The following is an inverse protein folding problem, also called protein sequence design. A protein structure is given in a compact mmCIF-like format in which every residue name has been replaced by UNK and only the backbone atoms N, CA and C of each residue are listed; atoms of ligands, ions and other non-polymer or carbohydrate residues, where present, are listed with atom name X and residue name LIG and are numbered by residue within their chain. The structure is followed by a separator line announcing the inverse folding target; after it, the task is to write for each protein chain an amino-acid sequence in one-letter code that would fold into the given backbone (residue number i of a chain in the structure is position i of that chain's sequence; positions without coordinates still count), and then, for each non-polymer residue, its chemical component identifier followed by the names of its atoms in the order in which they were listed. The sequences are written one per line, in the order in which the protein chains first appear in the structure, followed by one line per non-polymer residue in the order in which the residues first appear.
data_IF_986597513571
#
_entry.id   IF_986597513571
#
_cell.length_a   1.000
_cell.length_b   1.000
_cell.length_c   1.000
_cell.angle_alpha   90.00
_cell.angle_beta   90.00
_cell.angle_gamma   90.00
#
_symmetry.space_group_name_H-M   'P 1'
#
loop_
_entity.id
_entity.type
_entity.pdbx_description
1 polymer ?
#
# COMPACT_ATOMS: atom_id res chain seq x y z
N UNK A 1 -14.92 19.40 -14.41
CA UNK A 1 -15.25 18.33 -13.90
C UNK A 1 -14.05 17.44 -13.33
N UNK A 2 -13.22 17.58 -12.58
CA UNK A 2 -11.98 16.44 -12.18
C UNK A 2 -12.74 15.73 -11.41
N UNK A 3 -12.36 14.88 -11.90
CA UNK A 3 -12.55 13.17 -12.02
C UNK A 3 -10.99 12.97 -10.64
N UNK A 4 -12.24 13.34 -9.08
CA UNK A 4 -11.07 12.93 -8.17
C UNK A 4 -11.12 11.60 -7.79
N UNK A 5 -10.70 10.69 -8.88
CA UNK A 5 -10.62 9.18 -8.59
C UNK A 5 -9.37 9.31 -7.50
N UNK A 6 -9.17 9.17 -6.74
CA UNK A 6 -8.15 9.28 -5.82
C UNK A 6 -7.88 8.09 -5.29
N UNK A 7 -6.08 7.95 -4.98
CA UNK A 7 -5.50 6.64 -4.75
C UNK A 7 -4.94 6.99 -3.52
N UNK A 8 -5.15 6.02 -3.03
CA UNK A 8 -4.57 5.40 -1.74
C UNK A 8 -3.04 4.62 -1.90
N UNK A 9 -1.61 5.62 -1.38
CA UNK A 9 -0.71 5.09 -1.11
C UNK A 9 0.04 4.34 -0.07
N UNK A 10 0.06 2.90 0.23
CA UNK A 10 0.13 1.85 1.24
C UNK A 10 1.24 1.60 1.11
N UNK A 11 2.18 1.82 2.37
CA UNK A 11 3.38 1.52 2.41
C UNK A 11 3.19 0.23 3.96
N UNK A 12 4.01 -1.12 2.96
CA UNK A 12 4.03 -2.07 3.80
C UNK A 12 5.23 -3.08 4.70
N UNK A 13 5.75 -1.82 5.06
CA UNK A 13 7.43 -1.71 5.31
C UNK A 13 7.16 -1.80 6.91
N UNK A 14 8.13 -2.38 7.67
CA UNK A 14 8.74 -2.23 8.89
C UNK A 14 8.45 -0.77 9.40
N UNK A 15 7.80 -0.18 11.12
CA UNK A 15 7.75 0.68 11.24
C UNK A 15 9.29 1.38 11.45
N UNK A 16 10.20 0.81 11.58
CA UNK A 16 11.92 1.35 11.59
C UNK A 16 11.89 2.31 10.66
N UNK A 17 11.48 1.29 9.16
CA UNK A 17 11.53 1.37 7.68
C UNK A 17 10.67 3.16 7.46
N UNK A 18 9.93 2.83 8.02
CA UNK A 18 8.67 3.37 7.84
C UNK A 18 9.09 5.44 8.39
N UNK A 19 9.81 5.19 9.99
CA UNK A 19 9.65 6.61 10.66
C UNK A 19 11.25 6.78 10.15
N UNK A 20 11.92 6.08 9.27
CA UNK A 20 13.48 6.76 8.81
C UNK A 20 12.92 7.13 7.48
N UNK A 21 12.07 7.34 6.82
CA UNK A 21 11.41 8.19 5.68
C UNK A 21 10.59 7.06 4.82
N UNK A 22 9.82 8.08 4.42
CA UNK A 22 8.93 7.12 3.66
C UNK A 22 8.44 8.69 2.66
N UNK A 23 7.10 7.89 1.83
CA UNK A 23 6.14 8.56 0.46
C UNK A 23 5.35 9.93 1.01
N UNK A 24 5.27 10.54 0.83
CA UNK A 24 4.55 11.55 1.54
C UNK A 24 3.10 11.23 1.41
N UNK A 25 2.28 11.75 2.19
CA UNK A 25 0.91 10.83 2.08
C UNK A 25 0.65 9.75 2.18
N UNK A 26 1.55 8.58 2.46
CA UNK A 26 1.47 7.10 2.43
C UNK A 26 0.65 6.92 3.89
N UNK A 27 -0.20 5.80 3.55
CA UNK A 27 -0.65 5.04 4.90
C UNK A 27 0.51 4.10 5.11
N UNK A 28 0.22 4.16 6.50
CA UNK A 28 1.72 2.96 7.08
C UNK A 28 0.82 1.87 7.62
N UNK A 29 0.64 0.30 6.81
CA UNK A 29 0.07 -0.58 7.33
C UNK A 29 1.04 -1.98 7.02
N UNK A 30 1.92 -2.09 8.12
CA UNK A 30 3.17 -3.25 7.83
C UNK A 30 2.35 -4.15 7.54
N UNK A 31 3.33 -5.04 6.34
CA UNK A 31 2.75 -6.75 5.65
C UNK A 31 1.78 -7.58 6.88
N UNK A 32 2.37 -7.13 7.91
CA UNK A 32 2.17 -8.18 9.39
C UNK A 32 0.55 -8.58 9.85
N UNK A 33 0.33 -6.93 9.35
CA UNK A 33 -0.71 -6.33 9.88
C UNK A 33 -1.95 -6.25 9.21
N UNK A 34 -1.61 -6.45 8.05
CA UNK A 34 -2.65 -5.90 6.58
C UNK A 34 -4.08 -6.79 6.90
N UNK A 35 -3.64 -8.27 7.42
CA UNK A 35 -5.14 -9.41 7.92
C UNK A 35 -5.60 -8.10 8.41
N UNK A 36 -5.68 -7.84 9.55
CA UNK A 36 -6.38 -7.27 10.74
C UNK A 36 -6.72 -5.57 10.35
N UNK A 37 -5.70 -4.66 9.92
CA UNK A 37 -5.88 -3.43 9.16
C UNK A 37 -6.50 -3.19 8.42
N UNK A 38 -6.57 -4.34 7.19
CA UNK A 38 -7.15 -3.51 5.91
C UNK A 38 -8.43 -3.02 5.72
N UNK A 39 -9.37 -2.77 6.49
CA UNK A 39 -10.69 -2.76 7.53
C UNK A 39 -10.33 -0.81 6.95
N UNK A 40 -9.42 -0.44 7.79
CA UNK A 40 -8.67 1.29 7.81
C UNK A 40 -8.92 2.01 6.26
N UNK A 41 -8.94 1.04 4.71
CA UNK A 41 -8.72 1.23 3.87
C UNK A 41 -10.10 1.50 3.17
N UNK A 42 -9.77 2.92 2.45
CA UNK A 42 -11.28 2.63 1.35
C UNK A 42 -11.54 1.42 0.28
N UNK A 43 -12.00 0.45 0.29
CA UNK A 43 -12.12 -0.40 -0.65
C UNK A 43 -12.25 -0.05 -2.39
N UNK A 44 -13.38 1.33 -2.03
CA UNK A 44 -13.37 1.69 -3.51
C UNK A 44 -12.33 2.28 -4.15
N UNK A 45 -11.74 3.13 -3.79
CA UNK A 45 -10.38 3.58 -3.55
C UNK A 45 -9.08 2.57 -4.60
N UNK A 46 -7.98 3.36 -5.61
CA UNK A 46 -7.20 2.77 -5.79
C UNK A 46 -6.32 2.46 -5.00
N UNK A 47 -5.18 1.28 -4.61
CA UNK A 47 -4.29 1.65 -4.24
C UNK A 47 -3.39 1.36 -4.71
N UNK A 48 -2.18 1.65 -4.66
CA UNK A 48 -0.92 1.36 -4.56
C UNK A 48 0.11 1.41 -3.70
N UNK A 49 0.32 -0.08 -3.84
CA UNK A 49 1.12 -0.82 -2.63
C UNK A 49 2.84 -0.74 -2.36
N UNK A 50 3.44 0.14 -2.00
CA UNK A 50 5.02 -0.34 -2.11
C UNK A 50 5.79 -0.82 -0.91
N UNK A 51 6.92 -0.52 -0.90
CA UNK A 51 7.84 -1.51 0.19
C UNK A 51 9.21 -1.15 -0.20
N UNK A 52 9.97 -1.29 0.44
CA UNK A 52 11.39 -1.17 0.05
C UNK A 52 11.78 -1.42 -1.27
N UNK A 53 11.46 -2.60 -1.87
CA UNK A 53 11.67 -3.27 -3.06
C UNK A 53 11.12 -3.67 -4.40
N UNK A 54 10.01 -4.16 -3.86
CA UNK A 54 8.67 -4.81 -4.25
C UNK A 54 7.98 -6.10 -3.61
N UNK A 55 8.59 -6.74 -3.17
CA UNK A 55 8.71 -8.11 -2.70
C UNK A 55 8.04 -8.28 -1.44
N UNK A 56 7.50 -7.25 -0.48
CA UNK A 56 6.40 -7.28 0.79
C UNK A 56 5.21 -7.09 0.00
N UNK A 57 5.26 -5.91 -0.96
CA UNK A 57 3.88 -5.59 -1.59
C UNK A 57 3.29 -6.09 -2.58
N UNK A 58 3.91 -6.85 -3.31
CA UNK A 58 3.63 -8.00 -4.39
C UNK A 58 3.02 -8.82 -3.06
N UNK A 59 3.08 -9.64 -1.75
CA UNK A 59 2.27 -10.05 -1.24
C UNK A 59 0.95 -9.28 -0.62
N UNK A 60 1.48 -8.16 -0.14
CA UNK A 60 0.26 -7.51 0.27
C UNK A 60 -0.82 -6.94 -0.43
N UNK A 61 -0.35 -7.13 -1.51
CA UNK A 61 -1.31 -6.63 -2.63
C UNK A 61 -2.35 -7.55 -3.31
N UNK A 62 -1.59 -9.23 -3.24
CA UNK A 62 -2.15 -10.20 -3.38
C UNK A 62 -3.59 -10.93 -2.14
N UNK A 63 -3.35 -10.21 -0.95
CA UNK A 63 -3.98 -10.34 0.38
C UNK A 63 -5.07 -9.38 0.39
N UNK A 64 -4.91 -8.07 -0.51
CA UNK A 64 -5.77 -7.26 -0.70
C UNK A 64 -6.55 -7.20 -1.91
N UNK A 65 -6.53 -7.32 -2.67
CA UNK A 65 -7.29 -8.09 -3.94
C UNK A 65 -8.27 -9.54 -3.13
N UNK A 66 -7.33 -10.55 -2.32
CA UNK A 66 -8.38 -11.72 -2.08
C UNK A 66 -9.64 -10.90 -0.74
N UNK A 67 -9.05 -9.67 0.39
CA UNK A 67 -10.28 -9.10 0.59
C UNK A 67 -11.25 -8.22 -0.12
N UNK A 68 -11.48 -8.25 -1.69
CA UNK A 68 -12.31 -7.91 -2.58
C UNK A 68 -11.86 -6.29 -2.60
N UNK A 69 -10.64 -5.51 -2.26
CA UNK A 69 -10.51 -4.37 -2.42
C UNK A 69 -10.67 -4.18 -4.53
N UNK A 70 -11.18 -3.16 -4.67
CA UNK A 70 -11.35 -2.72 -6.46
C UNK A 70 -10.10 -2.60 -7.16
N UNK A 71 -9.43 -1.99 -7.22
CA UNK A 71 -7.73 -1.36 -7.51
C UNK A 71 -7.02 -1.63 -6.70
N UNK A 72 -6.00 -3.06 -7.24
CA UNK A 72 -5.06 -3.20 -6.01
C UNK A 72 -3.49 -3.61 -7.26
N UNK A 73 -2.28 -2.01 -7.13
CA UNK A 73 -1.36 -1.86 -7.77
C UNK A 73 -0.04 -2.46 -6.64
N UNK A 74 0.61 -2.98 -7.34
CA UNK A 74 2.17 -3.08 -6.53
C UNK A 74 2.97 -2.09 -7.57
N UNK A 75 4.05 -1.39 -6.71
CA UNK A 75 4.63 -0.54 -7.06
C UNK A 75 6.30 -0.98 -7.20
N UNK A 76 6.25 -1.62 -8.91
CA UNK A 76 7.73 -2.29 -8.72
C UNK A 76 9.08 -1.65 -8.30
N UNK A 77 9.95 -2.07 -8.09
CA UNK A 77 11.49 -1.66 -7.31
C UNK A 77 10.81 -0.85 -6.08
N UNK A 78 9.54 -0.62 -5.75
CA UNK A 78 9.22 -0.56 -4.28
C UNK A 78 9.84 1.04 -3.92
N UNK A 79 9.94 1.39 -2.70
CA UNK A 79 10.50 2.91 -2.52
C UNK A 79 12.51 3.15 -3.00
N UNK A 80 12.48 2.23 -3.89
CA UNK A 80 14.61 2.55 -4.09
C UNK A 80 14.41 3.03 -5.60
N UNK A 81 13.12 2.54 -6.12
CA UNK A 81 12.82 2.88 -7.55
C UNK A 81 11.99 4.34 -7.60
N UNK A 82 11.40 5.40 -6.92
CA UNK A 82 10.49 6.41 -6.81
C UNK A 82 10.96 7.48 -6.97
#
# INVERSE_FOLDING_TARGET
MESSQGWILLDVRQKAEYDGGHLDGSIHIPLSQIMNRAGELDREKRLLVYCRCGNRSRLASRILAAKGFAEVWNVEGGILAW
#
